data_IF_468130528322
#
_entry.id   IF_468130528322
#
_cell.length_a   1.000
_cell.length_b   1.000
_cell.length_c   1.000
_cell.angle_alpha   90.00
_cell.angle_beta   90.00
_cell.angle_gamma   90.00
#
_symmetry.space_group_name_H-M   'P 1'
#
loop_
_entity.id
_entity.type
_entity.pdbx_description
1 polymer ?
#
# COMPACT_ATOMS: atom_id res chain seq x y z
N UNK A 1 13.64 10.05 -7.47
CA UNK A 1 12.59 11.12 -8.14
C UNK A 1 11.16 10.69 -7.82
N UNK A 2 10.71 11.08 -6.17
CA UNK A 2 9.86 10.76 -6.21
C UNK A 2 8.43 11.57 -6.92
N UNK A 3 7.74 10.60 -7.46
CA UNK A 3 7.03 11.44 -8.60
C UNK A 3 5.29 11.57 -7.60
N UNK A 4 5.23 12.46 -7.21
CA UNK A 4 3.48 12.83 -6.33
C UNK A 4 2.95 13.54 -7.13
N UNK A 5 1.69 12.56 -6.98
CA UNK A 5 -0.01 13.38 -7.99
C UNK A 5 0.34 13.26 -9.38
N UNK A 6 1.34 12.82 -9.68
CA UNK A 6 1.20 12.33 -11.55
C UNK A 6 0.31 11.18 -11.46
N UNK A 7 -0.63 10.93 -12.39
CA UNK A 7 -1.64 10.07 -12.45
C UNK A 7 -0.65 8.90 -13.60
N UNK A 8 0.47 8.79 -13.77
CA UNK A 8 1.25 7.73 -14.20
C UNK A 8 0.63 6.69 -13.18
N UNK A 9 -0.27 5.87 -13.92
CA UNK A 9 -1.03 5.02 -13.88
C UNK A 9 -0.11 3.26 -13.34
N UNK A 10 1.09 3.65 -13.64
CA UNK A 10 1.70 2.05 -13.36
C UNK A 10 3.27 2.76 -12.79
N UNK A 11 3.18 2.69 -11.81
CA UNK A 11 4.38 2.26 -10.62
C UNK A 11 4.99 1.50 -10.49
N UNK A 12 3.36 0.95 -9.46
CA UNK A 12 3.32 -0.34 -8.63
C UNK A 12 2.90 -1.39 -9.43
N UNK A 13 2.89 -1.36 -11.06
CA UNK A 13 2.36 -2.83 -11.57
C UNK A 13 3.18 -3.88 -11.61
N UNK A 14 4.45 -4.00 -10.99
CA UNK A 14 5.44 -4.92 -10.33
C UNK A 14 4.78 -5.66 -9.59
N UNK A 15 3.59 -5.41 -8.77
CA UNK A 15 3.09 -6.06 -7.93
C UNK A 15 1.89 -7.26 -8.32
N UNK A 16 1.29 -7.02 -9.88
CA UNK A 16 1.60 -8.41 -10.69
C UNK A 16 2.63 -9.24 -10.85
N UNK A 17 3.75 -8.63 -11.18
CA UNK A 17 4.79 -9.65 -11.83
C UNK A 17 5.45 -10.04 -10.13
N UNK A 18 5.25 -9.70 -9.04
CA UNK A 18 5.66 -10.08 -7.56
C UNK A 18 5.24 -10.64 -6.75
N UNK A 19 4.41 -10.94 -7.02
CA UNK A 19 3.14 -11.74 -6.18
C UNK A 19 2.55 -12.79 -6.94
N UNK A 20 2.04 -12.71 -8.20
CA UNK A 20 1.99 -13.51 -9.29
C UNK A 20 0.69 -13.16 -9.71
N UNK A 21 -0.25 -14.21 -10.57
CA UNK A 21 -1.60 -13.66 -11.42
C UNK A 21 -3.12 -14.28 -10.33
N UNK A 22 -2.44 -14.09 -8.96
CA UNK A 22 -3.18 -14.70 -7.95
C UNK A 22 -3.32 -13.12 -7.00
N UNK A 23 -4.73 -12.75 -6.63
CA UNK A 23 -5.47 -11.87 -5.69
C UNK A 23 -6.49 -12.00 -5.34
N UNK A 24 -6.35 -11.48 -4.04
CA UNK A 24 -7.65 -11.98 -2.92
C UNK A 24 -8.85 -11.60 -3.74
N UNK A 25 -9.53 -10.66 -4.41
CA UNK A 25 -10.63 -10.18 -5.25
C UNK A 25 -10.44 -11.10 -6.89
N UNK A 26 -9.36 -11.40 -7.38
CA UNK A 26 -9.47 -12.18 -8.86
C UNK A 26 -9.32 -10.93 -10.00
N UNK A 27 -8.96 -9.43 -9.08
CA UNK A 27 -8.54 -8.97 -10.05
C UNK A 27 -7.11 -7.94 -9.68
N UNK A 28 -5.84 -8.74 -9.95
CA UNK A 28 -4.87 -8.16 -9.56
C UNK A 28 -4.25 -7.16 -9.67
N UNK A 29 -4.78 -6.30 -10.46
CA UNK A 29 -4.13 -4.91 -11.13
C UNK A 29 -4.82 -4.07 -10.08
N UNK A 30 -6.27 -4.12 -10.09
CA UNK A 30 -7.32 -3.40 -9.05
C UNK A 30 -6.63 -3.49 -7.54
N UNK A 31 -6.19 -4.80 -6.87
CA UNK A 31 -6.04 -4.97 -5.87
C UNK A 31 -4.72 -4.42 -5.57
N UNK A 32 -3.30 -4.32 -6.62
CA UNK A 32 -2.13 -3.67 -6.11
C UNK A 32 -2.59 -2.12 -6.16
N UNK A 33 -3.55 -1.84 -7.37
CA UNK A 33 -3.84 -0.34 -7.09
C UNK A 33 -4.21 0.36 -5.89
N UNK A 34 -5.22 -0.58 -4.72
CA UNK A 34 -5.67 -0.38 -3.95
C UNK A 34 -4.36 0.54 -2.79
N UNK A 35 -2.96 -0.36 -2.39
CA UNK A 35 -2.24 -0.19 -1.59
C UNK A 35 -1.12 0.80 -2.58
N UNK A 36 -0.95 1.37 -3.83
CA UNK A 36 -0.70 2.65 -4.38
C UNK A 36 -1.21 3.68 -4.17
N UNK A 37 -2.66 3.83 -4.41
CA UNK A 37 -3.71 4.76 -4.07
C UNK A 37 -3.42 5.36 -2.26
N UNK A 38 -3.12 3.96 -1.27
CA UNK A 38 -2.85 4.58 -0.18
C UNK A 38 -1.75 5.32 -0.19
N UNK A 39 -0.82 4.82 -0.75
CA UNK A 39 0.74 4.97 0.14
C UNK A 39 0.66 6.70 -0.75
N UNK A 40 0.53 7.21 -1.92
CA UNK A 40 0.44 8.56 -2.31
C UNK A 40 -1.10 9.74 -1.88
N UNK A 41 -1.92 8.70 -1.14
CA UNK A 41 -2.80 9.80 -0.51
C UNK A 41 -1.93 10.20 0.88
N UNK A 42 -1.20 9.19 1.08
CA UNK A 42 -0.23 9.62 2.63
C UNK A 42 0.92 10.59 2.26
N UNK A 43 1.21 10.65 1.17
CA UNK A 43 1.97 12.01 0.80
C UNK A 43 1.49 13.06 0.78
N UNK A 44 0.41 13.02 -0.26
CA UNK A 44 -0.16 14.07 -0.70
C UNK A 44 -1.13 14.91 0.69
N UNK A 45 -0.87 14.12 1.74
CA UNK A 45 -1.66 14.57 2.45
C UNK A 45 -1.00 15.51 3.79
N UNK A 46 0.34 15.04 3.80
CA UNK A 46 1.16 16.00 4.10
C UNK A 46 1.92 17.65 3.46
N UNK A 47 2.19 16.94 2.05
CA UNK A 47 2.32 17.99 1.17
C UNK A 47 2.59 17.45 -0.04
N UNK A 48 1.50 17.77 -1.15
CA UNK A 48 1.26 17.29 -2.78
C UNK A 48 2.59 17.75 -3.73
N UNK A 49 3.45 18.39 -3.28
CA UNK A 49 4.73 18.74 -4.09
C UNK A 49 5.91 18.44 -3.51
N UNK A 50 6.56 17.58 -4.16
CA UNK A 50 7.85 17.16 -3.70
C UNK A 50 8.86 17.85 -3.47
N UNK A 51 9.35 19.27 -4.35
CA UNK A 51 9.87 20.16 -3.93
C UNK A 51 9.78 20.90 -2.51
N UNK A 52 8.86 21.18 -1.91
CA UNK A 52 8.19 21.65 -0.60
C UNK A 52 7.69 20.46 0.08
N UNK A 53 7.61 19.41 0.05
CA UNK A 53 7.08 18.78 0.86
C UNK A 53 8.04 18.07 1.85
N UNK A 54 7.03 17.56 2.63
CA UNK A 54 7.89 17.18 4.27
C UNK A 54 8.53 15.81 4.18
N UNK A 55 9.84 16.11 3.27
CA UNK A 55 10.92 14.70 3.50
C UNK A 55 11.78 14.73 4.88
N UNK A 56 11.91 12.94 4.66
CA UNK A 56 12.98 13.06 5.71
C UNK A 56 14.27 13.67 5.55
N UNK A 57 15.25 13.31 6.06
CA UNK A 57 16.79 13.61 6.52
C UNK A 57 17.40 12.97 4.83
N UNK A 58 16.59 11.57 4.63
CA UNK A 58 17.18 11.13 3.57
C UNK A 58 16.39 10.96 2.02
N UNK A 59 15.39 12.01 2.20
CA UNK A 59 14.99 12.61 1.30
C UNK A 59 14.01 11.42 1.07
N UNK A 60 13.39 11.13 1.95
CA UNK A 60 12.29 10.29 1.24
C UNK A 60 10.82 10.77 2.37
N UNK A 61 9.91 10.71 1.40
CA UNK A 61 8.66 11.13 2.18
C UNK A 61 7.82 9.98 2.76
N UNK A 62 6.90 10.42 3.66
CA UNK A 62 6.23 9.82 4.55
C UNK A 62 5.49 8.22 4.46
N UNK A 63 5.02 8.51 3.20
CA UNK A 63 4.40 6.36 3.04
C UNK A 63 5.90 6.08 2.31
N UNK A 64 6.86 6.56 1.25
CA UNK A 64 8.44 6.01 1.31
C UNK A 64 9.12 5.50 2.27
N UNK A 65 9.06 6.02 3.51
CA UNK A 65 9.40 4.93 4.51
C UNK A 65 9.08 3.71 5.22
N UNK A 66 8.09 3.50 4.43
CA UNK A 66 7.22 2.08 4.89
C UNK A 66 6.76 1.15 3.42
N UNK A 67 6.87 1.81 2.25
CA UNK A 67 7.18 1.12 0.99
C UNK A 67 8.01 0.08 0.97
N UNK A 68 7.04 -1.52 0.19
CA UNK A 68 7.05 -2.68 0.40
C UNK A 68 6.79 -3.36 2.06
N UNK A 69 6.48 -2.50 2.92
CA UNK A 69 6.75 -2.92 4.60
C UNK A 69 5.06 -3.32 4.33
N UNK A 70 4.53 -4.69 4.67
CA UNK A 70 3.29 -5.42 4.60
C UNK A 70 2.96 -5.85 5.95
N UNK A 71 3.49 -5.94 6.67
CA UNK A 71 3.22 -6.05 8.75
C UNK A 71 3.30 -7.64 8.33
N UNK A 72 2.61 -7.92 9.15
CA UNK A 72 1.82 -9.17 9.57
C UNK A 72 0.49 -9.69 8.42
N UNK A 73 1.31 -10.90 7.83
CA UNK A 73 0.43 -11.32 6.75
C UNK A 73 -0.78 -12.60 7.05
N UNK A 74 -1.14 -12.45 6.21
CA UNK A 74 -2.32 -13.71 6.17
C UNK A 74 -2.30 -14.52 4.73
N UNK A 75 -2.11 -15.75 4.88
CA UNK A 75 -2.63 -16.62 3.33
C UNK A 75 -4.28 -17.26 3.47
N UNK A 76 -4.53 -16.74 2.41
CA UNK A 76 -6.18 -17.99 2.13
C UNK A 76 -5.49 -17.94 0.69
N UNK A 77 -6.80 -18.85 0.32
CA UNK A 77 -7.09 -19.27 -1.12
C UNK A 77 -8.16 -19.16 -2.20
N UNK A 78 -8.58 -18.87 -3.56
CA UNK A 78 -9.62 -18.70 -4.26
C UNK A 78 -10.01 -19.95 -4.54
N UNK A 79 -11.54 -20.21 -4.75
CA UNK A 79 -12.00 -21.18 -5.36
C UNK A 79 -11.43 -22.29 -6.29
N UNK A 80 -10.19 -22.20 -7.16
CA UNK A 80 -9.76 -23.07 -7.69
C UNK A 80 -8.29 -23.23 -7.22
N UNK A 81 -8.27 -22.98 -6.14
CA UNK A 81 -6.88 -23.64 -4.79
C UNK A 81 -5.89 -22.93 -5.39
N UNK A 82 -5.82 -21.55 -5.99
CA UNK A 82 -4.26 -20.83 -6.06
C UNK A 82 -4.36 -20.11 -4.45
N UNK A 83 -3.03 -19.88 -4.05
CA UNK A 83 -2.99 -19.09 -3.07
C UNK A 83 -2.79 -17.82 -2.91
N UNK A 84 -3.17 -16.97 -2.05
CA UNK A 84 -3.13 -15.11 -2.17
C UNK A 84 -2.91 -15.09 -0.46
N UNK A 85 -2.02 -13.69 -0.35
CA UNK A 85 -1.42 -13.07 0.41
C UNK A 85 -2.61 -12.07 0.94
N UNK A 86 -2.74 -10.92 2.46
CA UNK A 86 -3.76 -10.09 2.29
C UNK A 86 -2.98 -9.79 3.92
N UNK A 87 -3.13 -8.22 4.15
CA UNK A 87 -2.33 -7.80 5.49
C UNK A 87 -4.60 -7.19 5.94
N UNK A 88 -4.92 -6.87 4.70
CA UNK A 88 -6.34 -5.70 5.29
C UNK A 88 -7.65 -6.94 5.26
N UNK A 89 -8.44 -6.67 5.85
CA UNK A 89 -9.99 -7.07 5.25
C UNK A 89 -11.05 -5.73 5.50
N UNK A 90 -11.83 -5.08 4.30
CA UNK A 90 -12.48 -4.28 4.17
C UNK A 90 -13.87 -4.59 5.00
N UNK A 91 -14.61 -3.67 4.73
CA UNK A 91 -15.64 -4.24 5.52
C UNK A 91 -16.95 -4.63 5.07
N UNK A 92 -16.53 -5.24 3.65
CA UNK A 92 -17.70 -6.15 2.97
C UNK A 92 -16.88 -7.41 2.46
N UNK A 93 -15.98 -7.67 3.75
CA UNK A 93 -15.24 -8.97 3.48
C UNK A 93 -13.91 -8.98 2.39
N UNK A 94 -13.93 -7.68 1.72
CA UNK A 94 -12.21 -7.86 0.70
C UNK A 94 -11.32 -7.85 1.04
N UNK A 95 -10.83 -8.89 0.93
CA UNK A 95 -9.41 -8.65 1.37
C UNK A 95 -8.61 -7.85 0.74
N UNK A 96 -7.15 -7.20 0.92
CA UNK A 96 -6.29 -6.78 0.56
C UNK A 96 -4.95 -6.82 0.77
N UNK A 97 -3.47 -7.07 -0.04
CA UNK A 97 -2.18 -6.44 0.54
C UNK A 97 -2.05 -5.33 0.28
N UNK A 98 -1.59 -4.47 1.31
CA UNK A 98 -1.57 -3.05 1.22
C UNK A 98 -0.57 -2.86 2.10
N UNK A 99 0.56 -1.62 1.61
CA UNK A 99 2.00 -1.27 2.54
C UNK A 99 1.56 -0.18 3.58
N UNK A 100 2.29 -0.63 4.58
CA UNK A 100 2.16 -0.08 6.05
C UNK A 100 2.58 1.63 5.81
N UNK A 101 1.85 2.22 6.15
CA UNK A 101 1.90 4.25 6.59
C UNK A 101 3.50 3.95 7.67
N UNK A 102 4.27 5.05 7.65
CA UNK A 102 4.50 5.83 9.00
C UNK A 102 3.36 6.33 10.12
N UNK A 103 3.66 5.92 11.16
CA UNK A 103 2.78 6.46 11.90
C UNK A 103 3.77 7.18 12.90
N UNK A 104 3.31 8.65 13.34
CA UNK A 104 4.25 9.63 13.97
C UNK A 104 4.35 9.23 15.45
N UNK A 105 3.46 8.53 15.84
CA UNK A 105 3.23 8.11 17.32
C UNK A 105 4.09 7.20 17.76
N UNK A 106 4.17 5.67 17.22
CA UNK A 106 4.73 5.11 16.98
C UNK A 106 6.41 5.31 16.85
N UNK A 107 6.33 6.16 15.75
CA UNK A 107 7.74 5.85 15.18
C UNK A 107 8.02 4.58 13.94
N UNK A 108 7.14 4.20 13.57
CA UNK A 108 7.37 2.51 12.89
C UNK A 108 6.17 2.64 11.78
N UNK A 109 6.78 1.78 10.99
CA UNK A 109 5.87 1.69 10.05
C UNK A 109 4.06 0.49 10.73
N UNK A 110 2.97 0.77 9.92
CA UNK A 110 2.23 -0.04 11.20
C UNK A 110 1.06 -0.18 9.93
N UNK A 111 0.36 -1.40 10.02
CA UNK A 111 -0.71 -1.52 9.38
C UNK A 111 -1.99 -0.11 9.24
N UNK A 112 -2.32 0.24 9.05
CA UNK A 112 -3.45 1.35 9.25
C UNK A 112 -4.62 0.99 8.64
N UNK A 113 -5.07 -0.06 9.47
CA UNK A 113 -6.77 -0.94 9.44
C UNK A 113 -7.93 -1.15 10.52
N UNK A 114 -7.01 -0.50 11.33
CA UNK A 114 -8.02 -0.23 12.33
C UNK A 114 -8.67 0.80 12.54
N UNK A 115 -10.06 1.19 12.36
CA UNK A 115 -10.76 2.18 13.23
C UNK A 115 -11.09 1.57 14.10
N UNK A 116 -10.01 1.81 15.49
CA UNK A 116 -10.20 1.55 16.77
C UNK A 116 -11.14 2.53 17.22
N UNK A 117 -12.00 3.37 17.29
CA UNK A 117 -12.49 4.31 18.27
C UNK A 117 -12.27 4.52 19.91
#
# INVERSE_FOLDING_TARGET
MGEDIALGFIRHHDLCCKYGDHSPNGMPGIDSMISTIGHEIAEAATDPDTSSGWLTSDGAENADLCAWQYGDVSQDSDGDGNTYDYNMVGNDGMRFMVEANWDLISGSCQIQGDCSC
#
